data_IF_548317402739
#
_entry.id   IF_548317402739
#
_cell.length_a   1.000
_cell.length_b   1.000
_cell.length_c   1.000
_cell.angle_alpha   90.00
_cell.angle_beta   90.00
_cell.angle_gamma   90.00
#
_symmetry.space_group_name_H-M   'P 1'
#
loop_
_entity.id
_entity.type
_entity.pdbx_description
1 polymer ?
#
# COMPACT_ATOMS: atom_id res chain seq x y z
N UNK A 1 -27.32 22.24 21.86
CA UNK A 1 -25.96 22.47 20.70
C UNK A 1 -25.99 20.81 20.53
N UNK A 2 -26.36 20.59 19.49
CA UNK A 2 -25.63 18.79 18.97
C UNK A 2 -24.01 18.96 18.63
N UNK A 3 -23.32 18.75 19.27
CA UNK A 3 -22.10 18.34 19.12
C UNK A 3 -21.66 17.64 18.01
N UNK A 4 -21.45 18.15 16.73
CA UNK A 4 -20.92 17.41 15.46
C UNK A 4 -20.10 16.45 16.03
N UNK A 5 -20.51 15.02 15.19
CA UNK A 5 -19.46 13.92 15.32
C UNK A 5 -17.96 14.43 14.74
N UNK A 6 -16.72 13.85 15.57
CA UNK A 6 -15.53 14.43 14.93
C UNK A 6 -16.00 14.38 13.11
N UNK A 7 -15.04 14.99 12.52
CA UNK A 7 -14.87 14.46 10.54
C UNK A 7 -14.26 14.11 10.11
N UNK A 8 -13.72 12.85 11.37
CA UNK A 8 -12.55 12.11 11.01
C UNK A 8 -12.45 10.62 12.18
N UNK A 9 -12.44 9.50 11.27
CA UNK A 9 -12.44 8.27 12.49
C UNK A 9 -10.92 7.72 12.28
N UNK A 10 -10.42 7.31 13.26
CA UNK A 10 -8.83 6.56 13.10
C UNK A 10 -9.44 4.63 13.62
N UNK A 11 -8.67 4.11 12.22
CA UNK A 11 -8.90 2.98 12.47
C UNK A 11 -7.16 2.44 13.17
N UNK A 12 -7.27 1.64 14.38
CA UNK A 12 -6.13 0.98 14.96
C UNK A 12 -5.81 -0.66 14.65
N UNK A 13 -4.89 -1.05 14.54
CA UNK A 13 -4.44 -1.90 14.83
C UNK A 13 -4.47 -2.82 15.98
N UNK A 14 -5.33 -3.55 16.97
CA UNK A 14 -5.76 -3.47 18.64
C UNK A 14 -5.10 -4.38 18.93
N UNK A 15 -4.74 -5.69 18.20
CA UNK A 15 -4.03 -7.26 18.38
C UNK A 15 -3.47 -7.44 16.98
N UNK A 16 -2.71 -7.98 16.30
CA UNK A 16 -1.98 -8.31 14.99
C UNK A 16 -2.05 -9.80 15.08
N UNK A 17 -2.16 -10.92 16.61
CA UNK A 17 -2.17 -11.89 16.46
C UNK A 17 -1.39 -12.58 16.05
N UNK A 18 -1.34 -13.51 15.04
CA UNK A 18 -0.30 -14.37 14.19
C UNK A 18 0.75 -13.61 12.92
N UNK A 19 -0.11 -11.80 12.46
CA UNK A 19 0.31 -11.89 11.24
C UNK A 19 1.79 -11.42 11.68
N UNK A 20 3.01 -11.62 10.63
CA UNK A 20 4.28 -11.61 10.57
C UNK A 20 4.49 -9.50 10.32
N UNK A 21 5.85 -9.05 11.40
CA UNK A 21 5.87 -7.38 11.98
C UNK A 21 6.35 -7.18 10.57
N UNK A 22 6.70 -7.89 9.55
CA UNK A 22 7.18 -6.92 8.33
C UNK A 22 5.92 -6.82 7.27
N UNK A 23 4.91 -7.22 7.85
CA UNK A 23 3.81 -7.57 6.63
C UNK A 23 3.46 -5.84 6.91
N UNK A 24 2.44 -5.66 5.79
CA UNK A 24 1.44 -4.36 6.07
C UNK A 24 0.37 -4.69 5.77
N UNK A 25 0.09 -3.89 6.78
CA UNK A 25 -1.87 -3.36 6.91
C UNK A 25 -2.10 -2.49 6.06
N UNK A 26 -3.22 -2.46 5.40
CA UNK A 26 -3.81 -1.86 4.28
C UNK A 26 -5.23 -1.96 4.61
N UNK A 27 -5.82 -0.91 4.33
CA UNK A 27 -7.39 -0.39 5.04
C UNK A 27 -7.93 0.98 4.04
N UNK A 28 -8.59 0.45 3.30
CA UNK A 28 -9.57 0.61 2.39
C UNK A 28 -10.78 1.60 2.71
N UNK A 29 -10.98 3.19 2.38
CA UNK A 29 -12.70 3.12 2.67
C UNK A 29 -12.75 4.24 1.56
N UNK A 30 -13.86 3.59 0.78
CA UNK A 30 -14.07 4.02 -0.54
C UNK A 30 -13.07 4.38 -1.61
N UNK A 31 -12.73 5.72 -1.81
CA UNK A 31 -11.45 5.88 -2.37
C UNK A 31 -10.10 5.84 -2.06
N UNK A 32 -10.31 6.41 -0.87
CA UNK A 32 -9.29 6.50 0.05
C UNK A 32 -8.73 5.04 0.57
N UNK A 33 -6.81 5.29 0.24
CA UNK A 33 -6.22 3.85 1.44
C UNK A 33 -5.38 4.09 2.06
N UNK A 34 -5.08 3.39 3.16
CA UNK A 34 -4.00 4.10 3.59
C UNK A 34 -2.99 2.33 4.30
N UNK A 35 -1.75 2.26 4.43
CA UNK A 35 -1.34 1.93 4.37
C UNK A 35 -0.01 1.72 5.45
N UNK A 36 0.50 0.62 6.29
CA UNK A 36 1.68 1.02 6.88
C UNK A 36 2.18 -0.75 7.30
N UNK A 37 3.59 -0.49 7.33
CA UNK A 37 4.08 -1.70 8.35
C UNK A 37 3.02 -2.22 9.64
N UNK A 38 3.01 -3.83 9.83
CA UNK A 38 2.35 -4.23 11.12
C UNK A 38 2.81 -3.43 12.48
N UNK A 39 4.15 -3.51 12.35
CA UNK A 39 4.68 -3.20 13.56
C UNK A 39 4.86 -1.46 14.03
N UNK A 40 4.84 -0.85 12.93
CA UNK A 40 4.59 0.71 13.27
C UNK A 40 3.90 1.11 14.02
N UNK A 41 2.30 0.06 14.86
CA UNK A 41 1.35 0.79 15.81
C UNK A 41 0.62 1.70 15.14
N UNK A 42 0.91 2.25 13.98
CA UNK A 42 0.16 3.90 13.39
C UNK A 42 -1.47 3.51 12.95
N UNK A 43 -1.82 4.51 13.42
CA UNK A 43 -2.94 4.37 13.48
C UNK A 43 -3.68 5.28 11.73
N UNK A 44 -4.53 5.00 11.83
CA UNK A 44 -4.99 5.25 10.25
C UNK A 44 -5.83 6.03 10.01
N UNK A 45 -5.49 7.45 9.96
CA UNK A 45 -6.81 8.65 9.52
C UNK A 45 -7.74 8.44 8.13
N UNK A 46 -9.27 8.73 8.72
CA UNK A 46 -10.16 8.49 7.48
C UNK A 46 -11.09 9.54 7.81
N UNK A 47 -11.48 10.19 6.55
CA UNK A 47 -13.27 11.42 6.61
C UNK A 47 -14.07 10.36 6.89
N UNK A 48 -15.09 10.78 7.80
CA UNK A 48 -16.38 10.31 8.26
C UNK A 48 -16.93 9.57 7.10
N UNK A 49 -16.63 10.84 5.78
CA UNK A 49 -17.75 10.79 4.61
C UNK A 49 -17.43 9.40 4.28
N UNK A 50 -16.26 8.89 4.30
CA UNK A 50 -15.75 8.05 3.71
C UNK A 50 -15.61 6.40 4.04
N UNK A 51 -16.25 6.45 5.36
CA UNK A 51 -16.52 5.62 6.26
C UNK A 51 -17.98 5.17 6.47
N UNK A 52 -18.55 6.14 6.10
CA UNK A 52 -20.11 5.76 6.81
C UNK A 52 -21.31 5.19 5.23
N UNK A 53 -20.23 5.63 4.37
CA UNK A 53 -21.23 4.78 3.14
C UNK A 53 -20.41 3.84 2.49
N UNK A 54 -19.38 3.54 2.60
CA UNK A 54 -18.22 2.46 2.52
C UNK A 54 -18.07 1.70 3.12
N UNK A 55 -17.96 -0.04 2.81
CA UNK A 55 -17.15 -1.07 3.69
C UNK A 55 -15.92 -0.67 4.31
N UNK A 56 -15.15 -1.27 5.06
CA UNK A 56 -14.06 -1.19 5.28
C UNK A 56 -13.30 -2.53 4.30
N UNK A 57 -12.32 -1.99 3.28
CA UNK A 57 -11.52 -3.46 2.98
C UNK A 57 -9.89 -3.52 3.89
N UNK A 58 -9.88 -4.37 4.14
CA UNK A 58 -8.68 -4.63 5.33
C UNK A 58 -7.85 -5.79 4.69
N UNK A 59 -6.92 -5.34 3.65
CA UNK A 59 -5.62 -7.09 3.28
C UNK A 59 -4.22 -6.41 3.94
N UNK A 60 -4.29 -7.93 4.71
CA UNK A 60 -2.55 -8.01 5.18
C UNK A 60 -1.79 -8.44 3.70
N UNK A 61 -0.25 -7.66 3.54
CA UNK A 61 0.39 -7.88 2.65
C UNK A 61 1.50 -8.51 2.99
N UNK A 62 2.22 -9.13 2.26
CA UNK A 62 3.67 -9.70 2.63
C UNK A 62 4.67 -9.32 1.20
N UNK A 63 5.85 -8.49 1.55
CA UNK A 63 6.70 -9.15 0.72
C UNK A 63 7.03 -10.20 0.27
N UNK A 64 7.24 -10.64 -1.10
CA UNK A 64 7.33 -12.09 -0.98
C UNK A 64 9.04 -11.75 -2.30
N UNK A 65 9.20 -10.88 -2.39
CA UNK A 65 10.41 -10.39 -3.14
C UNK A 65 10.74 -9.05 -3.13
N UNK A 66 12.63 -9.04 -3.53
CA UNK A 66 12.69 -7.79 -3.47
C UNK A 66 14.13 -8.11 -4.38
N UNK A 67 14.44 -7.07 -5.34
CA UNK A 67 15.15 -6.99 -6.29
C UNK A 67 16.10 -5.79 -6.61
N UNK A 68 17.01 -5.65 -7.28
CA UNK A 68 17.38 -4.13 -7.47
C UNK A 68 17.45 -4.55 -9.05
N UNK A 69 16.82 -3.35 -9.69
CA UNK A 69 17.28 -2.70 -11.57
C UNK A 69 18.17 -2.09 -11.81
N UNK A 70 19.37 -2.14 -12.58
CA UNK A 70 20.07 -1.12 -12.98
C UNK A 70 19.80 -1.15 -14.56
N UNK A 71 19.15 0.23 -14.57
CA UNK A 71 18.60 1.30 -16.03
C UNK A 71 19.65 1.51 -16.85
N UNK A 72 19.80 0.63 -17.88
CA UNK A 72 20.97 1.17 -19.14
C UNK A 72 19.57 2.20 -20.05
N UNK A 73 20.76 2.98 -21.04
CA UNK A 73 20.29 3.80 -21.73
C UNK A 73 19.89 2.82 -23.13
N UNK A 74 18.45 3.53 -23.53
CA UNK A 74 18.35 2.78 -25.09
C UNK A 74 17.28 1.11 -24.53
N UNK A 75 17.41 0.95 -23.59
CA UNK A 75 16.97 -0.47 -22.91
C UNK A 75 15.68 0.01 -22.19
N UNK A 76 14.26 -0.42 -22.82
CA UNK A 76 12.82 -0.37 -22.44
C UNK A 76 12.48 -1.48 -21.51
N UNK A 77 13.03 -2.67 -21.45
CA UNK A 77 12.14 -3.64 -21.15
C UNK A 77 13.50 -4.47 -20.13
N UNK A 78 13.00 -5.17 -18.93
CA UNK A 78 13.93 -5.79 -18.11
C UNK A 78 13.36 -7.02 -17.41
N UNK A 79 14.33 -8.19 -17.37
CA UNK A 79 14.11 -8.96 -16.72
C UNK A 79 14.23 -8.69 -15.19
N UNK A 80 13.43 -8.99 -14.06
CA UNK A 80 13.77 -9.35 -12.61
C UNK A 80 13.71 -10.88 -11.88
N UNK A 81 14.44 -10.78 -11.24
CA UNK A 81 14.49 -12.36 -10.75
C UNK A 81 14.57 -11.68 -9.45
N UNK A 82 14.11 -12.29 -8.26
CA UNK A 82 13.75 -11.71 -6.93
C UNK A 82 14.83 -12.71 -6.02
N UNK A 83 15.74 -12.13 -5.30
CA UNK A 83 16.55 -12.88 -4.51
C UNK A 83 16.19 -13.63 -3.57
N UNK A 84 16.93 -15.04 -3.58
CA UNK A 84 16.10 -16.28 -2.81
C UNK A 84 14.65 -16.74 -2.96
N UNK A 85 14.28 -16.34 -4.18
CA UNK A 85 12.91 -17.10 -4.08
C UNK A 85 13.12 -17.91 -6.48
N UNK A 86 11.96 -18.04 -6.52
CA UNK A 86 11.47 -18.74 -8.02
C UNK A 86 10.45 -17.82 -8.52
N UNK A 87 10.03 -16.34 -7.83
CA UNK A 87 9.51 -15.37 -8.45
C UNK A 87 11.00 -14.71 -9.86
N UNK A 88 10.26 -14.29 -10.44
CA UNK A 88 10.63 -13.27 -11.83
C UNK A 88 9.56 -12.96 -12.47
N UNK A 89 9.72 -11.40 -13.31
CA UNK A 89 8.97 -10.78 -13.79
C UNK A 89 9.85 -9.76 -14.86
N UNK A 90 8.86 -9.45 -15.31
CA UNK A 90 9.50 -8.25 -16.94
C UNK A 90 8.81 -6.97 -16.69
N UNK A 91 9.71 -6.37 -16.44
CA UNK A 91 9.23 -4.79 -16.42
C UNK A 91 9.58 -4.29 -17.64
N UNK A 92 8.39 -3.00 -18.27
CA UNK A 92 8.29 -1.67 -19.13
C UNK A 92 8.88 -0.26 -18.77
N UNK A 93 10.14 0.08 -18.89
CA UNK A 93 10.28 1.28 -18.71
C UNK A 93 10.00 2.59 -19.81
N UNK A 94 9.22 3.63 -19.97
CA UNK A 94 8.75 4.31 -20.93
C UNK A 94 9.57 5.86 -20.38
N UNK A 95 10.19 6.54 -20.92
CA UNK A 95 10.61 8.14 -20.37
C UNK A 95 9.43 8.68 -21.18
N UNK A 96 8.81 9.62 -20.35
CA UNK A 96 7.41 10.32 -20.65
C UNK A 96 8.38 11.61 -20.54
N UNK A 97 8.03 12.42 -21.17
CA UNK A 97 8.72 14.37 -21.52
C UNK A 97 6.93 14.59 -21.24
N UNK A 98 7.44 16.25 -20.11
CA UNK A 98 6.53 17.08 -19.92
C UNK A 98 5.80 17.52 -20.93
N UNK A 99 4.38 16.76 -21.69
CA UNK A 99 4.21 17.51 -22.62
C UNK A 99 3.02 16.19 -23.08
N UNK A 100 3.70 14.95 -22.79
CA UNK A 100 2.63 13.99 -23.50
C UNK A 100 1.52 13.54 -22.44
N UNK A 101 1.01 14.23 -21.79
CA UNK A 101 -0.51 14.16 -21.23
C UNK A 101 -1.90 14.33 -22.13
#
# INVERSE_FOLDING_TARGET
ASQGLPDTMEVCLVNKGSIPDDAILSVRAGTVRRQAQVSSGRAFRFPNSSLKDNPLKVDILQQIGTAYLVLKPGEGQYKLKFQNTALDCEVGIKHVTEGDE
#
